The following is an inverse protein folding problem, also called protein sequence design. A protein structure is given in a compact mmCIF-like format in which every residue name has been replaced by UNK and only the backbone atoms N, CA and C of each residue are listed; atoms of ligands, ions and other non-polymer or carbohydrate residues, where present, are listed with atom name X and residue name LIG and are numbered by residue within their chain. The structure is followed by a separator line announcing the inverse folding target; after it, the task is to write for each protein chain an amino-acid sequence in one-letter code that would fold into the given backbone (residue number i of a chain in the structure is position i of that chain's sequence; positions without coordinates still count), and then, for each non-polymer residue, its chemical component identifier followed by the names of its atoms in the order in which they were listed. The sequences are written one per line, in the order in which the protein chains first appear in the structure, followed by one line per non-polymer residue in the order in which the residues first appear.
data_IF_495294083978
#
_entry.id   IF_495294083978
#
_cell.length_a   1.000
_cell.length_b   1.000
_cell.length_c   1.000
_cell.angle_alpha   90.00
_cell.angle_beta   90.00
_cell.angle_gamma   90.00
#
_symmetry.space_group_name_H-M   'P 1'
#
loop_
_entity.id
_entity.type
_entity.pdbx_description
1 polymer ?
#
# COMPACT_ATOMS: atom_id res chain seq x y z
N UNK A 1 -13.22 -3.30 7.66
CA UNK A 1 -11.69 -2.08 7.13
C UNK A 1 -12.68 -2.22 5.75
N UNK A 2 -12.24 -1.12 5.43
CA UNK A 2 -12.20 -0.58 4.16
C UNK A 2 -10.69 -0.32 3.46
N UNK A 3 -10.98 -0.75 1.85
CA UNK A 3 -10.05 -1.54 1.07
C UNK A 3 -9.57 0.09 1.05
N UNK A 4 -7.99 0.36 0.94
CA UNK A 4 -7.26 1.42 0.84
C UNK A 4 -6.87 2.13 -0.23
N UNK A 5 -7.33 3.27 -0.73
CA UNK A 5 -7.26 4.04 -1.86
C UNK A 5 -5.18 3.71 -2.31
N UNK A 6 -4.99 3.97 -1.52
CA UNK A 6 -3.25 3.85 -1.69
C UNK A 6 -2.93 2.62 -0.58
N UNK A 7 -2.14 1.84 -1.48
CA UNK A 7 -0.95 0.96 -0.54
C UNK A 7 0.24 0.76 -0.93
N UNK A 8 0.95 0.82 -0.32
CA UNK A 8 2.75 0.56 -0.44
C UNK A 8 3.37 0.09 1.39
N UNK A 9 4.14 -1.00 0.70
CA UNK A 9 4.94 -1.32 1.73
C UNK A 9 5.79 -0.38 2.36
N UNK A 10 6.66 -0.89 3.29
CA UNK A 10 7.32 0.01 3.96
C UNK A 10 7.94 -0.31 4.80
N UNK A 11 9.32 -0.16 5.66
CA UNK A 11 10.42 -0.84 6.25
C UNK A 11 9.73 -0.83 7.93
N UNK A 12 10.08 -1.85 8.31
CA UNK A 12 9.93 -1.63 10.08
C UNK A 12 11.58 -1.54 11.14
N UNK A 13 11.56 -0.53 11.75
CA UNK A 13 12.57 -0.25 12.41
C UNK A 13 12.45 -0.84 14.26
N UNK A 14 13.39 -1.47 14.44
CA UNK A 14 13.42 -2.42 15.98
C UNK A 14 14.31 -1.05 16.31
N UNK A 15 14.83 -0.56 17.64
CA UNK A 15 15.38 -0.28 18.43
C UNK A 15 15.71 -0.95 19.89
N UNK A 16 16.45 -1.83 20.10
CA UNK A 16 16.66 -2.46 21.65
C UNK A 16 18.34 -2.10 21.84
N UNK A 17 18.60 -1.87 22.82
CA UNK A 17 20.17 -1.79 23.24
C UNK A 17 20.91 -3.89 23.06
N UNK A 18 19.83 -4.41 23.54
CA UNK A 18 20.24 -5.80 23.36
C UNK A 18 20.72 -5.92 22.03
N UNK A 19 21.70 -6.78 21.45
CA UNK A 19 21.69 -6.74 20.20
C UNK A 19 21.00 -8.55 20.02
N UNK A 20 21.33 -9.05 21.00
CA UNK A 20 20.83 -10.76 21.08
C UNK A 20 19.33 -10.84 20.97
N UNK A 21 18.73 -9.50 21.71
CA UNK A 21 17.13 -9.71 21.22
C UNK A 21 16.75 -8.84 20.38
N UNK A 22 17.72 -8.17 19.34
CA UNK A 22 17.02 -7.65 17.92
C UNK A 22 17.00 -8.52 16.76
N UNK A 23 18.24 -9.37 16.90
CA UNK A 23 18.67 -10.72 16.12
C UNK A 23 17.39 -11.67 16.40
N UNK A 24 16.73 -11.95 17.72
CA UNK A 24 16.00 -12.17 17.92
C UNK A 24 14.66 -12.40 17.80
N UNK A 25 14.62 -11.39 17.46
CA UNK A 25 13.24 -10.69 16.91
C UNK A 25 13.14 -10.31 15.03
N UNK A 26 14.01 -10.18 14.73
CA UNK A 26 14.42 -9.90 13.20
C UNK A 26 13.85 -11.93 13.17
N UNK A 27 14.56 -13.09 13.43
CA UNK A 27 14.23 -14.30 13.18
C UNK A 27 13.13 -14.48 12.97
N UNK A 28 11.89 -13.98 14.28
CA UNK A 28 11.11 -14.18 14.72
C UNK A 28 9.65 -13.60 13.45
N UNK A 29 10.10 -12.45 12.74
CA UNK A 29 9.20 -11.62 11.66
C UNK A 29 9.15 -12.04 10.36
N UNK A 30 8.23 -12.06 9.65
CA UNK A 30 7.77 -12.56 8.72
C UNK A 30 9.06 -12.37 7.44
N UNK A 31 9.69 -13.10 6.46
CA UNK A 31 10.96 -12.57 5.46
C UNK A 31 10.35 -11.61 4.73
N UNK A 32 9.46 -11.67 4.11
CA UNK A 32 8.68 -10.76 3.15
C UNK A 32 8.84 -9.23 3.83
N UNK A 33 9.05 -9.08 5.11
CA UNK A 33 8.89 -8.10 5.64
C UNK A 33 10.43 -7.31 5.43
N UNK A 34 10.71 -5.91 5.08
CA UNK A 34 11.86 -5.28 5.17
C UNK A 34 12.30 -4.73 7.12
N UNK A 35 12.71 -5.13 7.66
CA UNK A 35 13.27 -5.09 8.58
C UNK A 35 14.51 -4.73 9.09
N UNK A 36 14.66 -3.31 9.98
CA UNK A 36 15.90 -2.84 10.05
C UNK A 36 15.88 -2.32 11.92
N UNK A 37 17.31 -3.11 12.34
CA UNK A 37 17.82 -3.26 13.48
C UNK A 37 18.65 -2.27 14.14
N UNK A 38 18.29 -1.48 15.34
CA UNK A 38 19.29 -0.20 16.12
C UNK A 38 19.22 -0.37 17.00
N UNK A 39 20.53 -0.51 17.60
CA UNK A 39 20.97 -0.33 19.00
C UNK A 39 21.77 0.83 19.62
N UNK A 40 21.06 2.25 18.67
CA UNK A 40 21.12 3.34 19.87
C UNK A 40 19.71 4.31 19.65
N UNK A 41 19.96 4.92 20.50
CA UNK A 41 18.39 5.87 20.82
C UNK A 41 18.38 6.90 19.40
N UNK A 42 19.80 7.74 19.40
CA UNK A 42 19.99 8.71 18.61
C UNK A 42 20.36 8.68 16.94
N UNK A 43 21.10 7.23 16.71
CA UNK A 43 20.64 6.73 15.74
C UNK A 43 19.76 6.62 15.18
N UNK A 44 18.10 5.65 15.69
CA UNK A 44 17.48 5.48 15.36
C UNK A 44 16.27 6.92 14.96
N UNK A 45 16.70 7.72 16.07
CA UNK A 45 16.12 9.17 15.58
C UNK A 45 17.03 9.93 14.74
N UNK A 46 18.11 9.93 14.56
CA UNK A 46 18.50 10.98 13.12
C UNK A 46 18.08 10.35 11.76
N UNK A 47 17.83 8.44 11.74
CA UNK A 47 17.39 7.97 10.30
C UNK A 47 16.11 8.38 10.23
N UNK A 48 15.45 7.64 11.20
CA UNK A 48 13.64 8.15 10.95
C UNK A 48 13.22 9.41 10.40
N UNK A 49 13.84 10.33 11.34
CA UNK A 49 13.85 12.32 11.17
C UNK A 49 14.31 12.45 9.92
N UNK A 50 15.38 11.91 9.65
CA UNK A 50 15.79 11.85 8.23
C UNK A 50 15.22 11.63 7.04
N UNK A 51 14.34 10.64 7.37
CA UNK A 51 13.71 10.16 6.35
C UNK A 51 12.35 11.26 6.03
N UNK A 52 12.17 12.18 6.56
CA UNK A 52 10.62 12.80 6.41
C UNK A 52 10.76 13.78 5.23
N UNK A 53 11.58 14.67 4.76
CA UNK A 53 11.97 14.96 3.35
C UNK A 53 12.07 14.08 2.67
N UNK A 54 11.93 12.59 2.15
CA UNK A 54 11.65 11.88 1.20
C UNK A 54 10.43 11.83 1.74
N UNK A 55 9.65 11.50 2.35
CA UNK A 55 8.05 11.32 2.46
C UNK A 55 7.27 12.63 2.07
N UNK A 56 8.02 13.66 2.30
CA UNK A 56 7.45 15.02 1.90
C UNK A 56 7.59 15.31 0.53
N UNK A 57 8.64 14.84 -0.14
CA UNK A 57 9.34 14.77 -1.71
C UNK A 57 8.16 13.79 -2.49
N UNK A 58 8.03 12.46 -1.54
CA UNK A 58 6.91 11.51 -2.09
C UNK A 58 5.63 11.87 -2.48
N UNK A 59 5.28 12.44 -1.66
CA UNK A 59 3.86 13.06 -1.21
C UNK A 59 3.72 13.78 -2.52
N UNK A 60 4.65 15.31 -2.73
CA UNK A 60 4.21 16.09 -3.89
C UNK A 60 4.52 15.52 -4.80
N UNK A 61 5.29 14.52 -5.30
CA UNK A 61 5.23 14.19 -6.29
C UNK A 61 4.11 13.13 -6.77
N UNK A 62 2.95 12.54 -6.14
CA UNK A 62 1.91 12.18 -6.18
C UNK A 62 1.08 12.88 -6.01
N UNK A 63 0.98 14.36 -5.37
CA UNK A 63 0.19 15.57 -5.66
C UNK A 63 0.33 15.76 -7.41
N UNK A 64 1.85 15.90 -7.97
CA UNK A 64 1.68 16.79 -8.84
C UNK A 64 1.16 15.60 -10.51
N UNK A 65 1.45 15.02 -9.91
CA UNK A 65 0.35 13.41 -10.95
C UNK A 65 -1.01 13.63 -11.05
N UNK A 66 -1.76 14.39 -9.77
CA UNK A 66 -3.38 14.98 -9.68
C UNK A 66 -3.43 16.11 -10.44
N UNK A 67 -2.59 16.72 -10.06
CA UNK A 67 -2.42 18.14 -10.46
C UNK A 67 -2.51 17.78 -12.36
N UNK A 68 -1.24 17.23 -12.69
CA UNK A 68 -1.29 16.61 -14.70
C UNK A 68 -2.99 16.39 -14.66
N UNK A 69 -3.10 15.38 -13.74
CA UNK A 69 -4.29 15.05 -14.36
C UNK A 69 -5.39 15.80 -14.52
N UNK A 70 -5.42 16.69 -13.78
CA UNK A 70 -6.58 18.01 -13.80
C UNK A 70 -6.12 18.87 -15.08
N UNK A 71 -5.38 18.82 -15.34
CA UNK A 71 -4.85 19.65 -16.76
C UNK A 71 -5.14 18.88 -17.98
N UNK A 72 -5.92 17.28 -18.03
CA UNK A 72 -6.17 17.02 -18.75
C UNK A 72 -5.32 15.41 -19.10
N UNK A 73 -4.03 15.24 -18.54
CA UNK A 73 -3.24 14.15 -18.44
C UNK A 73 -3.39 12.72 -17.54
N UNK A 74 -3.52 11.89 -18.52
CA UNK A 74 -3.97 10.43 -18.08
C UNK A 74 -3.10 10.04 -17.03
N UNK A 75 -4.47 9.42 -15.70
CA UNK A 75 -3.21 9.12 -15.12
C UNK A 75 -2.34 7.50 -14.95
N UNK A 76 -2.70 6.30 -15.67
CA UNK A 76 -1.90 5.39 -15.45
C UNK A 76 -0.78 5.69 -15.89
N UNK A 77 -0.32 6.50 -16.75
CA UNK A 77 0.84 6.02 -17.19
C UNK A 77 1.99 7.09 -16.22
N UNK A 78 1.52 8.28 -15.88
CA UNK A 78 1.78 9.44 -15.00
C UNK A 78 2.28 7.99 -13.96
N UNK A 79 1.39 6.92 -13.06
CA UNK A 79 1.60 6.40 -12.11
C UNK A 79 3.02 5.46 -12.36
N UNK A 80 2.49 4.75 -13.49
CA UNK A 80 3.89 3.78 -14.22
C UNK A 80 4.68 4.38 -14.62
N UNK A 81 5.01 5.69 -14.57
CA UNK A 81 6.49 6.51 -14.87
C UNK A 81 7.00 6.56 -12.97
N UNK A 82 5.90 7.15 -12.45
CA UNK A 82 6.21 7.27 -11.14
C UNK A 82 6.83 6.18 -10.28
N UNK A 83 6.41 4.87 -11.09
CA UNK A 83 6.81 3.74 -10.08
C UNK A 83 8.06 3.30 -10.37
N UNK A 84 8.42 3.67 -11.63
CA UNK A 84 9.50 3.17 -12.56
C UNK A 84 10.87 4.24 -12.24
N UNK A 85 10.11 5.50 -11.64
CA UNK A 85 11.46 6.48 -11.56
C UNK A 85 11.64 6.30 -10.05
N UNK A 86 11.15 5.60 -9.46
CA UNK A 86 11.08 5.74 -7.67
C UNK A 86 12.01 4.50 -6.99
N UNK A 87 11.96 3.52 -8.68
CA UNK A 87 12.20 2.16 -7.87
C UNK A 87 12.10 1.45 -7.02
N UNK A 88 13.43 0.97 -6.42
CA UNK A 88 12.86 0.29 -5.04
C UNK A 88 12.71 0.87 -3.53
N UNK A 89 13.62 2.33 -3.96
CA UNK A 89 13.57 3.22 -2.71
C UNK A 89 12.73 3.49 -1.72
N UNK A 90 11.24 3.63 -2.75
CA UNK A 90 9.97 3.37 -2.27
C UNK A 90 9.69 2.53 -1.13
N UNK A 91 10.19 1.71 -1.09
CA UNK A 91 9.75 0.86 0.11
C UNK A 91 10.44 0.40 0.87
N UNK A 92 11.79 1.45 1.04
CA UNK A 92 12.43 1.71 2.17
C UNK A 92 12.08 1.97 3.28
N UNK A 93 10.90 3.26 2.59
CA UNK A 93 10.84 4.15 3.97
C UNK A 93 9.88 3.47 5.12
N UNK A 94 10.58 3.81 6.45
CA UNK A 94 10.17 3.77 7.70
C UNK A 94 8.48 3.59 7.80
N UNK A 95 7.48 2.52 8.09
CA UNK A 95 6.55 3.01 8.28
C UNK A 95 5.74 2.75 9.76
N UNK A 96 6.57 1.44 10.27
CA UNK A 96 6.54 1.51 12.10
C UNK A 96 8.07 1.49 12.50
N UNK A 97 7.96 1.97 13.73
CA UNK A 97 9.04 1.88 14.73
C UNK A 97 8.76 0.99 16.08
N UNK A 98 9.77 0.03 16.45
CA UNK A 98 9.43 -0.96 17.62
C UNK A 98 10.30 -0.12 18.38
N UNK A 99 10.16 0.16 19.72
CA UNK A 99 11.25 0.87 20.53
C UNK A 99 10.75 -0.01 21.83
N UNK A 100 11.62 -0.07 22.68
CA UNK A 100 12.72 -0.55 23.79
C UNK A 100 12.01 0.19 24.76
N UNK A 101 11.39 -0.26 26.27
CA UNK A 101 10.95 0.88 26.87
C UNK A 101 12.38 1.04 28.08
N UNK A 102 13.58 0.39 28.04
CA UNK A 102 14.33 0.21 29.40
C UNK A 102 15.80 0.57 28.29
N UNK A 103 16.39 0.96 28.02
CA UNK A 103 17.75 1.47 27.43
C UNK A 103 18.85 2.36 28.13
N UNK A 104 19.73 1.98 28.45
CA UNK A 104 20.66 2.81 29.80
C UNK A 104 20.84 4.43 29.56
N UNK A 105 20.96 4.11 27.97
CA UNK A 105 21.06 6.15 27.40
C UNK A 105 20.05 7.29 27.13
N UNK A 106 18.91 6.74 26.63
CA UNK A 106 17.82 7.49 26.69
C UNK A 106 16.63 6.06 26.38
N UNK A 107 15.66 6.59 27.70
CA UNK A 107 14.51 5.66 27.36
C UNK A 107 13.57 5.59 26.47
N UNK A 108 13.25 4.35 25.91
CA UNK A 108 12.33 4.22 24.84
C UNK A 108 10.75 5.37 25.20
N UNK A 109 10.37 5.74 25.54
CA UNK A 109 9.80 7.13 25.71
C UNK A 109 10.05 8.48 25.29
N UNK A 110 11.48 8.60 25.88
CA UNK A 110 12.26 10.08 25.31
C UNK A 110 12.43 9.97 24.25
N UNK A 111 12.64 8.47 23.14
CA UNK A 111 12.92 8.14 21.59
C UNK A 111 11.55 8.62 21.36
N UNK A 112 10.60 8.38 21.49
CA UNK A 112 9.45 8.52 20.85
C UNK A 112 9.10 9.97 20.94
N UNK A 113 9.16 10.19 21.94
CA UNK A 113 8.70 11.97 22.04
C UNK A 113 9.42 12.63 21.50
N UNK A 114 10.87 12.41 21.03
CA UNK A 114 11.35 13.24 19.84
C UNK A 114 10.81 12.76 18.48
N UNK A 115 10.41 11.46 18.38
CA UNK A 115 10.07 11.55 16.72
C UNK A 115 8.26 12.20 16.87
N UNK A 116 8.03 12.89 17.48
CA UNK A 116 6.51 13.68 17.00
C UNK A 116 6.20 14.08 15.79
N UNK A 117 7.53 13.97 14.98
CA UNK A 117 7.15 15.27 13.68
C UNK A 117 7.43 13.90 12.90
N UNK A 118 8.14 12.49 12.98
CA UNK A 118 7.97 11.43 12.33
C UNK A 118 6.59 10.95 11.88
N UNK A 119 5.63 10.57 10.58
CA UNK A 119 4.52 10.48 10.31
C UNK A 119 4.39 9.00 10.87
N UNK A 120 5.52 7.88 11.18
CA UNK A 120 5.25 6.59 10.99
C UNK A 120 4.53 6.19 12.55
N UNK A 121 3.69 4.89 12.27
CA UNK A 121 3.44 4.26 13.21
C UNK A 121 4.36 3.73 14.47
N UNK A 122 3.90 4.17 15.82
CA UNK A 122 5.14 3.70 17.08
C UNK A 122 4.64 2.77 18.13
N UNK A 123 5.54 1.41 18.31
CA UNK A 123 4.97 0.77 19.55
C UNK A 123 6.04 0.54 20.48
N UNK A 124 5.86 0.56 21.85
CA UNK A 124 6.68 0.46 22.62
C UNK A 124 6.58 -1.34 23.58
N UNK A 125 7.65 -1.58 23.02
CA UNK A 125 8.18 -2.60 24.29
C UNK A 125 8.47 -2.19 25.59
N UNK A 126 7.64 -3.03 26.43
CA UNK A 126 7.69 -3.00 28.07
C UNK A 126 8.29 -4.39 28.69
N UNK A 127 8.56 -4.02 30.36
CA UNK A 127 8.59 -4.68 31.03
C UNK A 127 7.27 -4.26 31.95
N UNK A 128 7.63 -5.53 33.12
CA UNK A 128 6.14 -5.30 33.88
C UNK A 128 6.10 -4.19 35.06
N UNK A 129 7.16 -3.51 34.89
CA UNK A 129 7.51 -2.51 35.80
C UNK A 129 6.66 -1.48 35.17
N UNK A 130 6.59 -0.69 33.86
CA UNK A 130 6.26 0.07 32.44
C UNK A 130 5.38 0.55 32.27
N UNK A 131 4.37 -0.60 32.55
CA UNK A 131 2.77 -0.69 32.46
C UNK A 131 1.92 0.75 32.58
N UNK A 132 2.15 0.83 33.34
CA UNK A 132 1.33 2.61 34.03
C UNK A 132 1.80 3.54 33.03
N UNK A 133 3.53 3.30 32.59
CA UNK A 133 3.48 4.93 31.99
C UNK A 133 3.36 4.59 30.33
N UNK A 134 3.73 2.99 30.02
CA UNK A 134 2.80 2.83 28.37
C UNK A 134 1.37 3.27 28.08
N UNK A 135 0.82 2.75 29.15
CA UNK A 135 -0.81 3.20 29.23
C UNK A 135 -0.77 4.65 28.97
N UNK A 136 -0.10 5.61 29.73
CA UNK A 136 -0.27 7.42 29.59
C UNK A 136 0.55 7.50 28.30
N UNK A 137 1.57 6.79 27.48
CA UNK A 137 1.92 7.08 26.81
C UNK A 137 0.59 6.62 25.36
N UNK A 138 -0.21 5.32 25.48
CA UNK A 138 -1.09 5.46 24.11
C UNK A 138 -1.83 6.68 24.51
N UNK A 139 -2.61 6.70 26.03
CA UNK A 139 -3.48 7.88 26.11
C UNK A 139 -3.19 8.97 25.74
N UNK A 140 -1.61 9.64 25.73
CA UNK A 140 -0.95 11.42 25.14
C UNK A 140 -1.33 11.05 23.73
N UNK A 141 -1.06 9.67 23.13
CA UNK A 141 -1.23 9.68 21.51
C UNK A 141 0.19 9.80 20.94
N UNK A 142 1.33 9.55 22.11
CA UNK A 142 2.65 9.08 22.05
C UNK A 142 3.10 7.89 20.68
N UNK A 143 2.03 6.99 21.46
CA UNK A 143 2.44 5.22 20.52
C UNK A 143 0.85 5.18 20.50
N UNK A 144 0.59 4.13 19.47
CA UNK A 144 -0.28 3.68 18.88
C UNK A 144 -0.61 1.97 19.57
N UNK A 145 0.56 1.49 19.75
CA UNK A 145 0.06 0.01 20.61
C UNK A 145 1.86 0.23 21.73
N UNK A 146 0.96 -0.74 22.72
CA UNK A 146 2.53 -1.19 23.75
C UNK A 146 2.25 -2.74 23.71
N UNK A 147 3.18 -3.57 24.16
CA UNK A 147 3.59 -4.82 24.40
C UNK A 147 4.37 -5.37 25.41
N UNK A 148 3.85 -6.01 26.13
CA UNK A 148 4.76 -6.88 27.17
C UNK A 148 5.88 -7.90 26.75
N UNK A 149 7.01 -7.24 26.95
CA UNK A 149 8.26 -8.38 26.55
C UNK A 149 8.10 -9.70 27.19
N UNK A 150 7.46 -9.89 28.36
CA UNK A 150 7.55 -10.76 29.17
C UNK A 150 5.98 -11.69 28.48
N UNK A 151 5.17 -11.68 27.78
CA UNK A 151 3.76 -12.29 26.86
C UNK A 151 4.27 -13.17 26.39
N UNK A 152 3.53 -14.43 26.92
CA UNK A 152 3.80 -15.47 26.21
C UNK A 152 3.43 -16.17 24.76
N UNK A 153 3.01 -14.83 24.11
CA UNK A 153 2.26 -14.80 23.03
C UNK A 153 3.09 -13.37 22.12
N UNK A 154 4.36 -13.09 22.71
CA UNK A 154 4.73 -11.95 21.98
C UNK A 154 5.07 -11.99 20.34
N UNK A 155 5.85 -12.94 19.88
CA UNK A 155 5.69 -13.18 18.91
C UNK A 155 4.33 -12.51 17.97
N UNK A 156 3.45 -13.56 18.20
CA UNK A 156 2.22 -13.19 17.60
C UNK A 156 1.79 -12.03 17.95
N UNK A 157 1.43 -11.28 19.13
CA UNK A 157 1.11 -10.57 19.44
C UNK A 157 1.77 -9.20 18.32
N UNK A 158 3.08 -9.62 18.31
CA UNK A 158 3.93 -8.19 17.75
C UNK A 158 3.68 -8.50 15.97
N UNK A 159 3.77 -9.53 15.68
CA UNK A 159 3.53 -9.65 14.61
C UNK A 159 1.70 -8.98 13.83
N UNK A 160 0.89 -9.15 14.66
CA UNK A 160 -0.35 -9.09 14.36
C UNK A 160 -0.37 -7.29 14.43
N UNK A 161 -0.03 -6.94 15.81
CA UNK A 161 0.54 -5.55 16.15
C UNK A 161 1.01 -4.67 14.52
N UNK A 162 1.70 -4.95 14.36
CA UNK A 162 2.82 -4.47 13.20
C UNK A 162 2.22 -4.80 12.06
N UNK A 163 1.35 -5.76 11.59
CA UNK A 163 0.60 -5.94 10.31
C UNK A 163 -0.47 -5.22 10.22
N UNK A 164 -1.46 -5.03 11.52
CA UNK A 164 -2.43 -3.78 11.60
C UNK A 164 -1.73 -2.73 11.58
N UNK A 165 -0.75 -1.97 11.78
CA UNK A 165 -0.28 -0.66 11.44
C UNK A 165 0.10 -0.43 9.99
N UNK A 166 0.75 -1.81 9.30
CA UNK A 166 1.31 -1.32 7.99
C UNK A 166 -0.22 -1.35 6.98
N UNK A 167 -1.29 -2.29 7.96
CA UNK A 167 -2.44 -2.07 6.92
C UNK A 167 -2.90 -0.57 6.96
N UNK A 168 -2.85 0.35 7.90
CA UNK A 168 -3.44 1.29 8.17
C UNK A 168 -2.85 1.99 7.21
N UNK A 169 -3.75 2.93 6.00
CA UNK A 169 -3.80 3.60 5.05
C UNK A 169 -2.83 5.18 5.75
N UNK A 170 -2.16 5.81 5.16
CA UNK A 170 -1.67 6.88 5.51
C UNK A 170 -2.60 7.78 5.03
N UNK A 171 -3.16 8.90 6.02
CA UNK A 171 -4.66 9.52 5.14
C UNK A 171 -4.29 10.77 4.17
N UNK A 172 -2.77 11.11 4.27
CA UNK A 172 -2.02 12.34 3.04
C UNK A 172 -2.09 11.45 1.88
N UNK A 173 -2.07 10.31 1.69
CA UNK A 173 -1.93 9.67 0.49
C UNK A 173 -3.61 9.13 0.10
N UNK A 174 -3.95 8.85 0.86
CA UNK A 174 -5.76 8.57 0.94
C UNK A 174 -6.46 9.79 0.63
N UNK A 175 -5.80 11.00 0.81
CA UNK A 175 -6.18 11.93 0.98
C UNK A 175 -6.17 12.70 -0.89
N UNK A 176 -5.09 12.79 -0.96
CA UNK A 176 -4.31 12.69 -2.19
C UNK A 176 -4.94 12.04 -3.29
N UNK A 177 -5.03 10.42 -3.34
CA UNK A 177 -6.16 10.17 -4.51
C UNK A 177 -6.98 9.59 -4.26
N UNK A 178 -7.67 9.99 -3.28
CA UNK A 178 -9.63 10.22 -3.19
C UNK A 178 -10.00 11.17 -3.98
N UNK A 179 -8.92 12.64 -4.66
CA UNK A 179 -9.17 13.82 -5.28
C UNK A 179 -9.83 13.05 -6.70
N UNK A 180 -9.33 12.04 -7.34
CA UNK A 180 -9.71 11.29 -8.49
C UNK A 180 -10.99 10.66 -8.54
N UNK A 181 -11.75 10.36 -7.65
CA UNK A 181 -12.83 9.62 -7.26
C UNK A 181 -14.14 10.75 -7.17
N UNK A 182 -14.93 9.93 -7.75
CA UNK A 182 -16.64 10.54 -8.07
C UNK A 182 -17.04 10.24 -6.32
N UNK A 183 -17.83 10.92 -5.68
CA UNK A 183 -18.92 10.65 -4.52
C UNK A 183 -19.27 9.32 -4.91
N UNK A 184 -19.50 8.85 -5.85
CA UNK A 184 -20.53 7.83 -6.00
C UNK A 184 -18.87 6.23 -5.96
N UNK A 185 -18.28 6.30 -7.11
CA UNK A 185 -17.09 5.50 -6.72
C UNK A 185 -16.55 5.76 -5.30
N UNK A 186 -16.25 6.22 -4.58
CA UNK A 186 -15.82 6.40 -3.10
C UNK A 186 -16.89 5.94 -1.96
N UNK A 187 -17.85 5.98 -2.31
CA UNK A 187 -18.89 5.11 -1.38
C UNK A 187 -18.90 3.59 -2.22
N UNK A 188 -18.84 3.22 -3.73
CA UNK A 188 -18.34 1.77 -3.57
C UNK A 188 -17.48 0.90 -3.24
N UNK A 189 -16.21 1.74 -3.06
CA UNK A 189 -14.79 1.56 -2.52
C UNK A 189 -14.98 1.57 -1.06
N UNK A 190 -15.66 1.82 -0.26
CA UNK A 190 -16.45 1.88 1.04
C UNK A 190 -17.06 1.18 1.46
N UNK A 191 -18.04 0.73 0.51
CA UNK A 191 -18.46 -0.44 1.04
C UNK A 191 -17.90 -1.65 1.72
N UNK A 192 -18.47 -2.18 2.23
CA UNK A 192 -17.60 -3.45 3.13
C UNK A 192 -17.62 -4.91 2.61
N UNK A 193 -18.85 -5.15 1.91
CA UNK A 193 -18.24 -6.51 0.60
C UNK A 193 -17.56 -6.18 -0.26
N UNK A 194 -17.58 -4.97 -0.97
CA UNK A 194 -16.43 -4.63 -2.11
C UNK A 194 -15.44 -4.31 -1.32
N UNK A 195 -14.69 -4.05 -0.32
CA UNK A 195 -13.85 -3.79 0.26
C UNK A 195 -12.73 -5.19 0.62
N UNK A 196 -13.76 -6.33 1.21
CA UNK A 196 -13.35 -7.46 1.72
C UNK A 196 -13.31 -8.23 0.11
N UNK A 197 -13.73 -8.39 -0.70
CA UNK A 197 -12.98 -8.96 -1.92
C UNK A 197 -12.00 -8.13 -2.98
N UNK A 198 -12.09 -6.79 -2.25
CA UNK A 198 -10.56 -6.29 -3.03
C UNK A 198 -9.47 -6.54 -2.32
N UNK A 199 -9.75 -6.57 -0.89
CA UNK A 199 -8.60 -7.00 -0.07
C UNK A 199 -8.55 -8.51 -0.24
N UNK A 200 -9.28 -9.73 -0.76
CA UNK A 200 -9.29 -11.25 -1.13
C UNK A 200 -8.41 -11.32 -2.36
N UNK A 201 -9.21 -10.30 -3.39
CA UNK A 201 -8.14 -10.37 -4.92
C UNK A 201 -7.03 -9.44 -4.60
N UNK A 202 -6.33 -8.28 -3.84
CA UNK A 202 -5.25 -8.06 -3.61
C UNK A 202 -4.19 -9.53 -3.36
N UNK A 203 -4.49 -9.83 -2.39
CA UNK A 203 -3.97 -11.44 -1.37
C UNK A 203 -3.80 -12.58 -3.08
N UNK A 204 -4.79 -12.92 -3.46
CA UNK A 204 -4.52 -14.20 -4.17
C UNK A 204 -3.47 -13.65 -5.68
N UNK A 205 -3.82 -12.10 -5.99
CA UNK A 205 -3.00 -11.66 -7.14
C UNK A 205 -1.33 -11.22 -6.64
N UNK A 206 -1.26 -11.36 -5.34
CA UNK A 206 0.44 -10.81 -4.60
C UNK A 206 0.63 -9.31 -5.09
N UNK A 207 -0.64 -8.79 -4.90
CA UNK A 207 -0.10 -7.46 -4.76
C UNK A 207 0.77 -6.67 -3.40
N UNK A 208 1.61 -5.74 -4.45
CA UNK A 208 2.69 -5.00 -2.91
C UNK A 208 2.27 -3.73 -2.89
N UNK A 209 1.33 -3.19 -4.21
CA UNK A 209 1.72 -1.82 -3.83
C UNK A 209 0.59 -1.13 -5.15
N UNK A 210 -0.42 -0.78 -4.65
CA UNK A 210 -2.17 -0.27 -5.62
C UNK A 210 -2.35 1.17 -5.29
N UNK A 211 -2.86 1.81 -5.79
CA UNK A 211 -3.78 2.80 -6.18
C UNK A 211 -5.45 2.65 -6.83
N UNK A 212 -6.26 3.26 -5.96
CA UNK A 212 -7.49 3.21 -6.64
C UNK A 212 -7.49 4.63 -7.10
N UNK A 213 -7.80 4.81 -8.94
CA UNK A 213 -8.52 5.92 -9.24
C UNK A 213 -9.73 5.69 -9.99
N UNK A 214 -10.30 7.19 -10.13
CA UNK A 214 -11.75 7.17 -10.61
C UNK A 214 -11.95 7.44 -12.50
N UNK A 215 -10.72 7.86 -12.46
CA UNK A 215 -10.73 8.34 -14.48
C UNK A 215 -9.37 7.54 -15.12
N UNK A 216 -9.49 5.97 -15.49
CA UNK A 216 -10.90 5.15 -15.88
C UNK A 216 -11.12 4.68 -14.13
N UNK A 217 -12.44 4.25 -13.58
CA UNK A 217 -12.34 3.61 -12.54
C UNK A 217 -11.59 2.08 -12.25
N UNK A 218 -10.95 1.75 -11.02
CA UNK A 218 -10.34 0.82 -11.66
C UNK A 218 -8.96 1.17 -10.01
N UNK A 219 -8.41 -0.42 -9.90
CA UNK A 219 -7.48 -0.56 -9.38
C UNK A 219 -5.90 -0.68 -10.27
N UNK A 220 -5.33 0.32 -9.89
CA UNK A 220 -3.75 -0.17 -10.78
C UNK A 220 -2.63 -0.66 -9.54
N UNK A 221 -2.31 -1.39 -9.61
CA UNK A 221 -1.24 -2.65 -8.43
C UNK A 221 -0.49 -3.05 -8.96
N UNK A 222 0.61 -3.31 -8.75
CA UNK A 222 2.19 -4.20 -8.34
C UNK A 222 2.27 -5.03 -7.62
N UNK A 223 2.44 -6.21 -8.44
CA UNK A 223 2.58 -7.79 -7.74
C UNK A 223 4.36 -7.63 -7.26
N UNK A 224 4.79 -8.72 -6.25
CA UNK A 224 5.76 -8.70 -5.70
C UNK A 224 6.95 -9.10 -7.22
N UNK A 225 6.43 -9.12 -8.16
CA UNK A 225 7.90 -9.15 -9.09
C UNK A 225 7.78 -7.75 -10.24
N UNK A 226 7.07 -7.04 -9.62
CA UNK A 226 6.72 -5.90 -10.50
C UNK A 226 5.97 -5.76 -11.60
N UNK A 227 5.16 -6.68 -11.90
CA UNK A 227 4.21 -6.61 -13.10
C UNK A 227 3.19 -6.16 -12.61
N UNK A 228 2.80 -5.09 -13.38
CA UNK A 228 1.78 -4.28 -13.35
C UNK A 228 -0.03 -4.58 -13.71
N UNK A 229 -0.64 -4.46 -13.23
CA UNK A 229 -2.25 -5.08 -13.38
C UNK A 229 -2.66 -3.88 -13.34
N UNK A 230 -4.32 -4.22 -14.17
CA UNK A 230 -4.75 -3.27 -14.10
C UNK A 230 -6.31 -4.10 -13.90
N UNK A 231 -6.85 -3.55 -12.42
CA UNK A 231 -8.82 -4.04 -12.25
C UNK A 231 -9.31 -2.99 -12.25
N UNK A 232 -9.94 -3.57 -14.11
CA UNK A 232 -11.25 -2.73 -14.35
C UNK A 232 -12.58 -2.77 -13.17
N UNK A 233 -13.00 -1.67 -12.98
CA UNK A 233 -13.95 -1.63 -12.38
C UNK A 233 -15.22 -0.72 -12.86
N UNK A 234 -16.64 -1.24 -12.89
CA UNK A 234 -17.71 -0.76 -14.00
C UNK A 234 -18.95 -0.90 -13.12
N UNK A 235 -19.87 -0.08 -12.82
CA UNK A 235 -21.10 -0.08 -12.28
C UNK A 235 -22.21 -0.68 -13.81
N UNK A 236 -22.92 -1.21 -12.85
CA UNK A 236 -24.05 -1.81 -13.88
C UNK A 236 -24.56 -0.63 -15.03
N UNK A 237 -24.34 0.63 -14.50
CA UNK A 237 -25.47 1.49 -15.69
C UNK A 237 -24.25 2.27 -16.25
N UNK A 238 -22.74 1.91 -16.29
CA UNK A 238 -21.57 1.84 -17.17
C UNK A 238 -21.89 1.00 -18.77
N UNK A 239 -22.03 -0.47 -18.24
CA UNK A 239 -21.68 -1.59 -18.83
C UNK A 239 -22.77 -1.40 -20.14
N UNK A 240 -23.52 -0.45 -20.28
CA UNK A 240 -24.42 0.10 -22.10
C UNK A 240 -23.71 0.94 -22.48
N UNK A 241 -22.88 2.10 -21.80
CA UNK A 241 -21.86 2.73 -22.62
C UNK A 241 -20.92 1.89 -23.12
N UNK A 242 -20.19 1.31 -22.30
CA UNK A 242 -18.94 0.37 -22.75
C UNK A 242 -19.25 -0.47 -24.21
N UNK A 243 -20.17 -0.88 -23.99
CA UNK A 243 -21.38 -1.85 -25.05
C UNK A 243 -21.27 -0.88 -26.14
N UNK A 244 -21.76 0.04 -26.36
CA UNK A 244 -21.98 1.29 -27.81
C UNK A 244 -20.61 1.10 -28.23
N UNK A 245 -19.62 1.79 -27.29
CA UNK A 245 -18.07 1.90 -27.59
C UNK A 245 -17.58 0.82 -28.20
N UNK A 246 -18.47 -0.06 -27.74
CA UNK A 246 -17.43 -1.52 -28.51
C UNK A 246 -18.35 -1.48 -30.00
N UNK A 247 -19.17 -1.56 -30.09
CA UNK A 247 -20.25 -1.36 -31.06
C UNK A 247 -19.73 -0.49 -32.21
N UNK A 248 -19.66 0.78 -31.94
CA UNK A 248 -19.13 1.79 -32.46
C UNK A 248 -17.19 1.32 -33.29
N UNK A 249 -16.88 0.95 -32.52
CA UNK A 249 -15.20 0.25 -32.67
C UNK A 249 -15.35 -1.20 -33.85
N UNK A 250 -16.64 -1.74 -33.90
CA UNK A 250 -17.26 -2.57 -35.02
C UNK A 250 -16.56 -3.94 -34.40
N UNK A 251 -16.56 -4.47 -32.89
CA UNK A 251 -17.07 -5.56 -32.27
C UNK A 251 -18.18 -6.64 -32.77
N UNK A 252 -18.36 -7.69 -32.46
CA UNK A 252 -19.33 -8.30 -33.32
C UNK A 252 -20.23 -8.08 -32.25
N UNK A 253 -21.59 -8.92 -32.32
CA UNK A 253 -22.71 -9.19 -31.22
C UNK A 253 -22.86 -9.48 -30.60
N UNK A 254 -21.50 -10.98 -30.55
CA UNK A 254 -21.77 -11.75 -29.41
C UNK A 254 -20.56 -10.84 -28.34
N UNK A 255 -19.54 -10.09 -28.66
CA UNK A 255 -18.84 -9.28 -27.66
C UNK A 255 -19.63 -8.08 -27.16
N UNK A 256 -20.31 -7.36 -28.22
CA UNK A 256 -21.07 -6.18 -27.43
C UNK A 256 -21.88 -6.78 -26.08
N UNK A 257 -23.00 -8.05 -26.49
CA UNK A 257 -23.92 -8.36 -25.73
C UNK A 257 -23.05 -9.18 -24.15
N UNK A 258 -22.14 -9.71 -24.26
CA UNK A 258 -21.08 -10.33 -23.17
C UNK A 258 -20.74 -9.03 -22.43
N UNK A 259 -20.18 -8.01 -23.14
CA UNK A 259 -19.91 -6.45 -22.45
C UNK A 259 -21.15 -6.04 -22.02
N UNK A 260 -22.52 -5.78 -22.63
CA UNK A 260 -23.80 -5.23 -21.67
C UNK A 260 -24.29 -5.94 -20.63
N UNK A 261 -23.74 -7.40 -20.87
CA UNK A 261 -24.17 -8.06 -19.51
C UNK A 261 -23.12 -8.31 -18.78
N UNK A 262 -22.11 -7.25 -18.77
CA UNK A 262 -20.68 -7.93 -17.47
C UNK A 262 -20.45 -9.24 -17.34
N UNK A 263 -20.65 -10.02 -18.53
CA UNK A 263 -19.83 -11.49 -18.73
C UNK A 263 -18.35 -11.00 -19.22
N UNK A 264 -18.03 -10.19 -19.90
CA UNK A 264 -16.87 -9.85 -20.11
C UNK A 264 -17.05 -7.82 -20.49
N UNK A 265 -15.44 -7.73 -20.27
CA UNK A 265 -15.13 -6.31 -19.67
C UNK A 265 -14.03 -5.99 -21.23
N UNK A 266 -14.08 -5.04 -21.58
CA UNK A 266 -13.23 -4.67 -22.51
C UNK A 266 -11.83 -3.35 -21.99
N UNK A 267 -10.86 -3.30 -22.08
CA UNK A 267 -9.57 -2.65 -21.72
C UNK A 267 -9.95 -1.11 -22.43
N UNK A 268 -10.41 -0.80 -23.11
CA UNK A 268 -10.75 0.55 -24.63
C UNK A 268 -9.98 1.50 -23.33
N UNK A 269 -10.13 1.71 -22.39
CA UNK A 269 -9.73 3.24 -21.58
C UNK A 269 -8.25 3.24 -20.76
N UNK A 270 -8.09 1.90 -20.93
CA UNK A 270 -6.61 1.52 -20.43
C UNK A 270 -6.21 1.91 -21.69
N UNK A 271 -5.92 1.07 -22.56
CA UNK A 271 -5.55 1.01 -23.92
C UNK A 271 -5.10 2.88 -24.29
N UNK A 272 -6.36 3.54 -24.33
CA UNK A 272 -6.26 4.85 -24.73
C UNK A 272 -6.17 5.64 -23.61
N UNK A 273 -5.42 5.46 -22.16
CA UNK A 273 -4.72 6.15 -21.90
C UNK A 273 -3.27 6.05 -21.73
N UNK A 274 -2.55 4.49 -22.38
CA UNK A 274 -1.74 4.18 -22.51
C UNK A 274 -0.79 4.80 -23.93
N UNK A 275 -1.54 5.08 -24.43
CA UNK A 275 -1.67 5.41 -25.90
C UNK A 275 -0.40 4.42 -26.57
N UNK A 276 -1.14 3.02 -26.25
CA UNK A 276 -0.02 2.00 -26.83
C UNK A 276 -0.28 1.16 -28.26
N UNK A 277 -1.65 2.14 -28.51
CA UNK A 277 -1.95 1.38 -30.07
C UNK A 277 -2.27 0.32 -30.25
N UNK A 278 -2.50 -0.82 -29.00
CA UNK A 278 -3.11 -2.35 -29.43
C UNK A 278 -4.14 -2.02 -29.60
N UNK A 279 -4.50 -3.17 -29.93
CA UNK A 279 -6.59 -3.38 -29.82
C UNK A 279 -6.96 -3.83 -28.83
N UNK A 280 -8.27 -3.27 -28.31
CA UNK A 280 -8.48 -3.26 -26.98
C UNK A 280 -8.35 -5.12 -27.06
N UNK A 281 -8.24 -5.30 -25.73
CA UNK A 281 -8.63 -7.18 -25.53
C UNK A 281 -9.95 -6.83 -24.58
N UNK A 282 -10.79 -8.35 -24.94
CA UNK A 282 -11.06 -8.91 -23.84
C UNK A 282 -11.58 -9.71 -22.82
N UNK A 283 -11.92 -9.83 -21.66
CA UNK A 283 -11.28 -10.54 -20.53
C UNK A 283 -12.96 -11.15 -19.82
N UNK A 284 -12.98 -12.32 -19.24
CA UNK A 284 -13.89 -12.57 -18.33
C UNK A 284 -13.69 -11.65 -17.11
N UNK A 285 -15.80 -11.12 -16.80
CA UNK A 285 -15.57 -10.17 -15.94
C UNK A 285 -16.18 -11.18 -14.94
N UNK A 286 -15.88 -10.61 -13.46
CA UNK A 286 -16.78 -11.06 -12.59
C UNK A 286 -17.45 -10.28 -11.62
N UNK A 287 -18.44 -10.24 -10.76
CA UNK A 287 -19.07 -9.56 -10.06
C UNK A 287 -18.38 -9.51 -8.48
N UNK A 288 -17.98 -8.51 -8.05
CA UNK A 288 -17.85 -8.13 -7.33
C UNK A 288 -18.59 -7.07 -5.89
N UNK A 289 -18.69 -7.38 -4.27
CA UNK A 289 -19.74 -6.83 -3.80
C UNK A 289 -20.91 -7.46 -3.58
N UNK A 290 -22.39 -6.87 -3.14
CA UNK A 290 -23.25 -7.40 -3.08
C UNK A 290 -24.88 -6.90 -4.10
N UNK A 291 -25.82 -7.37 -3.62
CA UNK A 291 -26.97 -7.13 -4.34
C UNK A 291 -27.29 -5.69 -3.95
N UNK A 292 -26.54 -4.96 -2.95
CA UNK A 292 -27.31 -3.26 -2.25
C UNK A 292 -26.01 -2.48 -3.49
N UNK A 293 -24.56 -3.02 -3.71
CA UNK A 293 -23.52 -2.16 -3.87
C UNK A 293 -22.85 -3.34 -4.66
N UNK A 294 -22.79 -3.52 -6.04
CA UNK A 294 -21.89 -4.31 -6.69
C UNK A 294 -21.42 -3.22 -8.02
N UNK A 295 -20.16 -4.07 -8.58
CA UNK A 295 -19.57 -3.82 -9.44
C UNK A 295 -18.76 -5.05 -10.09
N UNK A 296 -19.46 -4.79 -11.59
CA UNK A 296 -18.23 -5.64 -12.89
C UNK A 296 -16.89 -5.71 -12.62
N UNK A 297 -16.08 -6.34 -12.63
CA UNK A 297 -14.59 -6.45 -12.35
C UNK A 297 -14.07 -7.38 -13.31
N UNK A 298 -12.74 -6.29 -14.25
CA UNK A 298 -11.63 -7.93 -14.56
C UNK A 298 -10.88 -7.37 -14.71
N UNK A 299 -9.59 -8.46 -14.93
CA UNK A 299 -8.17 -8.21 -14.56
C UNK A 299 -7.62 -8.09 -16.25
N UNK A 300 -6.73 -7.03 -16.02
CA UNK A 300 -6.23 -7.07 -17.55
C UNK A 300 -4.29 -6.95 -17.20
N UNK A 301 -3.23 -7.13 -17.46
CA UNK A 301 -1.98 -7.57 -17.21
C UNK A 301 -1.29 -6.14 -18.25
N UNK A 302 -0.76 -5.20 -17.61
CA UNK A 302 -0.25 -4.27 -18.55
C UNK A 302 1.29 -4.44 -18.99
N UNK A 303 1.36 -4.53 -20.42
CA UNK A 303 2.48 -4.66 -20.94
C UNK A 303 3.79 -4.07 -20.22
N UNK A 304 4.80 -5.40 -20.43
CA UNK A 304 5.94 -4.85 -19.30
C UNK A 304 6.88 -3.72 -19.35
N UNK A 305 6.82 -2.72 -21.23
CA UNK A 305 7.35 -1.95 -21.31
C UNK A 305 6.88 -0.71 -20.77
N UNK A 306 5.55 -0.82 -20.01
CA UNK A 306 5.04 0.13 -19.16
C UNK A 306 5.49 0.19 -17.56
N UNK A 307 5.90 -1.07 -17.10
CA UNK A 307 6.01 -1.74 -16.07
C UNK A 307 7.37 -1.25 -15.56
N UNK A 308 7.63 -0.94 -14.04
CA UNK A 308 9.02 -1.36 -13.72
C UNK A 308 9.90 -2.52 -14.20
N UNK A 309 11.15 -2.35 -14.22
CA UNK A 309 12.22 -3.39 -14.34
C UNK A 309 11.98 -4.05 -13.38
N UNK A 310 12.27 -5.41 -13.52
CA UNK A 310 11.96 -6.61 -12.93
C UNK A 310 13.40 -6.77 -11.65
N UNK A 311 14.27 -6.21 -11.69
CA UNK A 311 15.27 -5.36 -10.29
C UNK A 311 14.89 -4.46 -9.28
N UNK A 312 13.52 -4.08 -9.71
CA UNK A 312 13.12 -2.90 -8.94
C UNK A 312 11.93 -3.65 -8.40
N UNK A 313 11.88 -5.02 -8.28
CA UNK A 313 10.28 -5.49 -7.64
C UNK A 313 10.61 -5.66 -6.32
N UNK A 314 9.64 -5.69 -5.73
CA UNK A 314 9.53 -5.93 -3.93
C UNK A 314 10.23 -6.98 -3.60
N UNK A 315 10.13 -8.72 -4.41
CA UNK A 315 10.94 -9.62 -4.13
C UNK A 315 12.41 -8.97 -4.39
N UNK A 316 13.24 -8.70 -5.12
CA UNK A 316 14.32 -8.18 -5.05
C UNK A 316 14.92 -7.38 -4.36
N UNK A 317 13.93 -6.44 -3.95
CA UNK A 317 14.31 -5.69 -2.50
C UNK A 317 14.91 -6.47 -1.17
N UNK A 318 13.48 -6.97 -1.29
CA UNK A 318 13.44 -8.01 0.21
C UNK A 318 14.56 -9.37 0.11
N UNK A 319 15.08 -9.49 -0.85
CA UNK A 319 16.25 -10.05 -1.00
C UNK A 319 17.80 -9.47 -0.63
N UNK A 320 17.45 -8.30 -0.92
CA UNK A 320 18.53 -7.46 -1.00
C UNK A 320 19.14 -7.07 0.67
N UNK A 321 17.42 -6.67 1.47
CA UNK A 321 17.64 -6.53 3.12
C UNK A 321 17.79 -8.31 3.51
N UNK A 322 18.39 -9.30 3.18
CA UNK A 322 18.13 -10.65 3.85
C UNK A 322 19.07 -10.96 5.05
N UNK A 323 20.16 -9.55 5.25
CA UNK A 323 20.64 -10.00 6.19
C UNK A 323 20.57 -8.95 7.38
N UNK A 324 19.74 -8.78 7.51
CA UNK A 324 19.21 -7.30 8.44
C UNK A 324 19.99 -6.88 9.79
N UNK A 325 21.59 -6.27 9.51
CA UNK A 325 22.28 -5.49 9.94
C UNK A 325 21.76 -5.26 11.33
N UNK A 326 22.73 -4.89 12.41
CA UNK A 326 22.20 -4.03 13.23
C UNK A 326 22.74 -3.06 13.25
N UNK A 327 22.38 -1.69 12.56
CA UNK A 327 23.02 -0.10 12.52
C UNK A 327 23.53 0.06 13.71
N UNK A 328 24.68 0.71 13.97
CA UNK A 328 24.53 1.39 14.95
C UNK A 328 24.84 2.87 14.71
#
# INVERSE_FOLDING_TARGET
MTFPIYRRPGAIVFLDDDPDYLEMLADVMPIEWCVRLLSRPIACIEMLLGETPSVELDLWSQQEIINRWRDGGALIPQILAYWRLNGISRFSLARVCVVDYSMPAMSGLKVLSELTQWPGSRILLTGRADEQLAVMAFNSGLIQQFIPKQSPELRLRLTDAIRGLLSKPDQRFEQTWRATLSREQSLLISDQAISAELEKLAAEQDWVEHVVIGAPFGVLALNHSAKAIWLQLEPDDRLSELAEIAESQAWNAEAVQNIRSGKKLIDLELQLALGSGQRPQLRDGFVIGSDAARLHAALFDISEVFCPMATDSHKDFIKSQSQRPILS
#
